data_IF_747872027992
#
_entry.id   IF_747872027992
#
_cell.length_a   1.000
_cell.length_b   1.000
_cell.length_c   1.000
_cell.angle_alpha   90.00
_cell.angle_beta   90.00
_cell.angle_gamma   90.00
#
_symmetry.space_group_name_H-M   'P 1'
#
loop_
_entity.id
_entity.type
_entity.pdbx_description
1 polymer ?
#
# COMPACT_ATOMS: atom_id res chain seq x y z
N UNK A 1 -23.57 -1.21 2.92
CA UNK A 1 -22.02 -1.71 2.98
C UNK A 1 -21.86 -2.47 3.70
N UNK A 2 -20.45 -3.64 3.67
CA UNK A 2 -19.62 -3.46 5.02
C UNK A 2 -18.53 -3.02 4.99
N UNK A 3 -18.19 -2.18 6.00
CA UNK A 3 -16.66 -1.33 6.56
C UNK A 3 -15.88 -1.92 7.44
N UNK A 4 -14.76 -1.96 6.61
CA UNK A 4 -13.58 -2.06 8.00
C UNK A 4 -12.98 -0.75 8.22
N UNK A 5 -12.99 -1.56 10.23
CA UNK A 5 -11.85 -0.92 10.84
C UNK A 5 -10.81 0.00 10.41
N UNK A 6 -10.07 0.79 10.82
CA UNK A 6 -8.79 1.25 9.94
C UNK A 6 -7.65 0.50 11.22
N UNK A 7 -8.39 0.47 11.99
CA UNK A 7 -7.43 -0.44 13.30
C UNK A 7 -7.19 -1.87 13.03
N UNK A 8 -8.54 -1.93 12.44
CA UNK A 8 -8.48 -3.68 12.51
C UNK A 8 -7.47 -3.80 11.47
N UNK A 9 -7.36 -2.86 9.92
CA UNK A 9 -6.49 -3.36 9.25
C UNK A 9 -5.45 -3.03 9.42
N UNK A 10 -4.68 -2.33 10.15
CA UNK A 10 -3.27 -2.12 10.36
C UNK A 10 -3.14 -3.57 11.75
N UNK A 11 -4.10 -3.47 12.72
CA UNK A 11 -4.10 -5.31 13.04
C UNK A 11 -3.56 -6.49 12.13
N UNK A 12 -3.85 -6.36 10.88
CA UNK A 12 -4.05 -7.34 10.15
C UNK A 12 -2.79 -7.86 9.19
N UNK A 13 -2.16 -6.22 8.85
CA UNK A 13 -0.51 -5.79 8.22
C UNK A 13 0.20 -6.41 9.98
N UNK A 14 -0.11 -6.08 10.62
CA UNK A 14 1.30 -6.57 12.19
C UNK A 14 1.07 -7.97 12.23
N UNK A 15 0.08 -8.54 12.20
CA UNK A 15 -0.03 -9.82 12.10
C UNK A 15 0.35 -10.71 10.79
N UNK A 16 0.41 -10.40 9.85
CA UNK A 16 1.03 -10.67 8.82
C UNK A 16 2.44 -10.49 8.52
N UNK A 17 3.23 -9.72 9.19
CA UNK A 17 4.73 -9.38 9.12
C UNK A 17 5.15 -10.33 10.94
N UNK A 18 3.93 -10.45 11.51
CA UNK A 18 4.13 -11.66 13.02
C UNK A 18 4.07 -12.71 12.43
N UNK A 19 3.85 -13.45 11.44
CA UNK A 19 3.31 -14.77 10.71
C UNK A 19 1.69 -15.26 11.45
N UNK A 20 1.32 -14.65 12.06
CA UNK A 20 0.34 -14.51 13.28
C UNK A 20 -1.37 -14.30 12.35
N UNK A 21 -0.68 -14.53 10.96
CA UNK A 21 -2.23 -14.85 10.74
C UNK A 21 -3.27 -16.13 10.70
N UNK A 22 -2.60 -17.17 10.78
CA UNK A 22 -2.86 -18.48 11.70
C UNK A 22 -4.24 -18.95 10.97
N UNK A 23 -5.04 -19.66 11.55
CA UNK A 23 -6.54 -19.85 11.18
C UNK A 23 -7.10 -19.21 10.12
N UNK A 24 -7.24 -17.55 9.94
CA UNK A 24 -7.44 -16.99 9.62
C UNK A 24 -7.77 -17.04 7.71
N UNK A 25 -6.21 -17.64 7.67
CA UNK A 25 -5.87 -17.86 5.93
C UNK A 25 -6.89 -18.96 5.44
N UNK A 26 -7.09 -18.72 4.09
CA UNK A 26 -8.00 -18.87 3.51
C UNK A 26 -6.69 -20.04 2.63
N UNK A 27 -6.06 -18.97 1.90
CA UNK A 27 -4.83 -18.82 0.68
C UNK A 27 -4.22 -18.05 0.48
N UNK A 28 -2.88 -18.35 0.29
CA UNK A 28 -1.77 -16.94 0.26
C UNK A 28 -0.78 -17.77 -0.94
N UNK A 29 -0.19 -16.51 -1.23
CA UNK A 29 0.57 -16.45 -2.30
C UNK A 29 2.24 -15.98 -1.49
N UNK A 30 3.32 -16.90 -1.97
CA UNK A 30 4.79 -16.22 -1.97
C UNK A 30 5.65 -16.43 -2.76
N UNK A 31 5.46 -15.53 -4.15
CA UNK A 31 6.14 -15.70 -5.23
C UNK A 31 6.94 -14.62 -6.09
N UNK A 32 8.37 -14.74 -5.79
CA UNK A 32 9.32 -14.00 -6.19
C UNK A 32 9.52 -12.63 -5.21
N UNK A 33 9.04 -12.94 -4.01
CA UNK A 33 9.41 -12.22 -2.95
C UNK A 33 7.40 -11.18 -2.91
N UNK A 34 6.77 -11.61 -3.64
CA UNK A 34 5.32 -10.79 -3.58
C UNK A 34 4.70 -11.94 -2.14
N UNK A 35 4.19 -11.07 -1.33
CA UNK A 35 3.25 -11.87 -0.26
C UNK A 35 1.65 -11.41 -0.47
N UNK A 36 1.23 -11.82 -0.47
CA UNK A 36 -0.58 -11.62 -0.23
C UNK A 36 -1.32 -12.95 0.70
N UNK A 37 -2.36 -12.84 1.60
CA UNK A 37 -2.84 -13.67 2.11
C UNK A 37 -4.59 -13.55 2.02
N UNK A 38 -5.02 -14.27 1.44
CA UNK A 38 -6.45 -13.95 1.49
C UNK A 38 -6.90 -14.62 2.45
N UNK A 39 -8.02 -14.27 3.22
CA UNK A 39 -8.79 -14.54 4.32
C UNK A 39 -10.05 -15.37 4.41
N UNK A 40 -10.54 -16.07 5.20
CA UNK A 40 -11.90 -16.92 5.37
C UNK A 40 -13.15 -15.65 5.15
N UNK A 41 -12.83 -14.49 5.97
CA UNK A 41 -13.88 -13.87 6.23
C UNK A 41 -14.17 -12.58 4.56
N UNK A 42 -13.11 -12.68 3.77
CA UNK A 42 -13.12 -12.04 2.12
C UNK A 42 -11.89 -11.09 2.06
N UNK A 43 -11.21 -10.86 3.19
CA UNK A 43 -10.13 -9.30 3.13
C UNK A 43 -8.92 -10.42 2.62
N UNK A 44 -8.15 -9.78 1.67
CA UNK A 44 -6.97 -9.78 0.96
C UNK A 44 -5.99 -9.24 1.72
N UNK A 45 -4.53 -9.11 2.18
CA UNK A 45 -3.66 -9.08 3.05
C UNK A 45 -2.07 -8.60 2.55
N UNK A 46 -1.66 -7.34 2.15
CA UNK A 46 -0.58 -8.06 1.42
C UNK A 46 0.12 -6.87 1.92
N UNK A 47 1.30 -7.47 2.90
CA UNK A 47 2.41 -6.73 3.91
C UNK A 47 3.76 -6.20 2.53
N UNK A 48 4.13 -5.60 2.59
CA UNK A 48 5.43 -5.22 2.63
C UNK A 48 6.38 -6.18 2.53
N UNK A 49 7.89 -5.65 1.62
CA UNK A 49 8.85 -6.71 2.45
C UNK A 49 9.51 -6.00 3.58
N UNK A 50 10.47 -6.90 4.40
CA UNK A 50 11.56 -6.57 5.08
C UNK A 50 12.96 -5.95 4.72
N UNK A 51 12.89 -6.08 3.36
CA UNK A 51 14.46 -5.02 2.64
C UNK A 51 13.87 -4.45 2.69
N UNK A 52 12.76 -3.42 2.57
CA UNK A 52 12.60 -2.24 1.89
C UNK A 52 13.74 -0.68 1.74
N UNK A 53 14.45 -0.92 2.76
CA UNK A 53 16.02 0.25 2.67
C UNK A 53 16.29 0.10 1.40
N UNK A 54 16.93 -1.26 1.23
CA UNK A 54 17.39 -1.97 -0.17
C UNK A 54 16.89 -2.02 -1.36
N UNK A 55 15.37 -1.99 -1.35
CA UNK A 55 15.10 -1.49 -2.04
C UNK A 55 14.44 -0.55 -3.14
N UNK A 56 14.62 0.80 -2.29
CA UNK A 56 14.36 1.64 -2.01
C UNK A 56 15.68 2.63 -2.53
N UNK A 57 16.56 2.14 -1.79
CA UNK A 57 18.31 2.44 -2.24
C UNK A 57 18.65 2.32 -3.23
N UNK A 58 18.55 1.29 -4.18
CA UNK A 58 18.79 0.22 -6.00
C UNK A 58 18.15 1.16 -6.33
N UNK A 59 16.82 1.74 -6.40
CA UNK A 59 15.82 2.38 -7.24
C UNK A 59 16.10 3.72 -7.00
N UNK A 60 17.44 4.31 -6.17
CA UNK A 60 17.25 5.53 -6.11
C UNK A 60 18.75 6.19 -6.09
N UNK A 61 19.71 5.23 -6.68
CA UNK A 61 21.11 5.15 -6.83
C UNK A 61 21.19 6.38 -8.24
N UNK A 62 21.07 7.74 -7.98
CA UNK A 62 21.46 8.69 -8.46
C UNK A 62 23.18 8.24 -8.41
N UNK A 63 23.97 7.88 -9.03
CA UNK A 63 25.16 7.70 -9.49
C UNK A 63 26.34 6.19 -9.91
N UNK A 64 25.90 6.19 -11.50
CA UNK A 64 26.53 5.10 -12.08
C UNK A 64 26.81 3.58 -11.62
N UNK A 65 26.06 2.60 -11.60
CA UNK A 65 26.15 1.45 -13.03
C UNK A 65 24.96 0.44 -12.87
N UNK A 66 24.28 -0.12 -14.29
CA UNK A 66 23.89 -0.93 -13.92
C UNK A 66 23.43 -1.98 -13.46
N UNK A 67 22.66 -2.67 -12.77
CA UNK A 67 21.66 -3.91 -12.28
C UNK A 67 20.32 -3.55 -12.94
N UNK A 68 19.34 -4.50 -13.68
CA UNK A 68 18.33 -3.92 -14.11
C UNK A 68 17.21 -3.53 -13.15
N UNK A 69 17.35 -2.54 -12.65
CA UNK A 69 16.42 -1.93 -11.76
C UNK A 69 15.31 -1.47 -12.55
N UNK A 70 13.89 -0.77 -12.09
CA UNK A 70 13.12 -0.30 -12.80
C UNK A 70 12.65 1.36 -12.73
N UNK A 71 14.11 2.07 -11.68
CA UNK A 71 14.47 3.25 -11.44
C UNK A 71 12.85 3.81 -10.75
N UNK A 72 12.66 4.90 -12.02
CA UNK A 72 11.71 5.73 -12.33
C UNK A 72 10.96 5.32 -13.58
N UNK A 73 11.30 4.24 -13.93
CA UNK A 73 10.12 3.83 -15.10
C UNK A 73 9.00 3.75 -15.12
N UNK A 74 7.89 4.47 -15.95
CA UNK A 74 6.51 4.39 -15.96
C UNK A 74 6.50 3.51 -17.27
N UNK A 75 5.22 2.46 -17.02
CA UNK A 75 4.88 1.70 -17.76
C UNK A 75 2.93 1.83 -17.77
N UNK A 76 2.31 1.50 -18.66
CA UNK A 76 1.16 1.83 -19.32
C UNK A 76 0.50 0.18 -18.23
N UNK A 77 -0.46 -0.02 -17.64
CA UNK A 77 -1.08 -0.94 -17.56
C UNK A 77 -2.18 -1.06 -18.47
N UNK A 78 -2.78 -2.38 -17.96
CA UNK A 78 -4.12 -2.63 -19.29
C UNK A 78 -5.22 -1.62 -19.55
N UNK A 79 -5.14 -0.72 -18.57
CA UNK A 79 -6.29 0.18 -19.10
C UNK A 79 -6.13 1.12 -19.58
N UNK A 80 -4.75 1.56 -19.79
CA UNK A 80 -3.68 2.80 -20.33
C UNK A 80 -2.93 3.50 -19.12
N UNK A 81 -3.20 3.62 -17.97
CA UNK A 81 -3.11 4.09 -16.68
C UNK A 81 -1.49 3.86 -16.29
N UNK A 82 -0.61 4.81 -16.56
CA UNK A 82 0.59 4.96 -16.07
C UNK A 82 1.31 4.87 -14.76
N UNK A 83 1.83 3.69 -14.68
CA UNK A 83 2.38 3.02 -13.38
C UNK A 83 4.01 3.30 -13.19
N UNK A 84 4.71 3.38 -11.94
CA UNK A 84 5.63 3.00 -11.51
C UNK A 84 6.35 1.42 -11.94
N UNK A 85 7.21 1.30 -12.80
CA UNK A 85 7.16 -0.24 -13.18
C UNK A 85 7.20 -1.34 -12.71
N UNK A 86 7.82 -1.08 -11.33
CA UNK A 86 7.85 -2.15 -10.27
C UNK A 86 7.08 -2.42 -9.16
N UNK A 87 6.09 -1.36 -9.17
CA UNK A 87 4.97 -1.10 -7.87
C UNK A 87 4.03 -2.09 -9.15
N UNK A 88 4.08 -1.78 -10.21
CA UNK A 88 3.31 -2.81 -11.33
C UNK A 88 2.96 -3.67 -11.27
N UNK A 89 4.33 -4.55 -11.77
CA UNK A 89 4.60 -5.80 -11.83
C UNK A 89 4.45 -6.93 -10.71
N UNK A 90 4.65 -5.97 -9.24
CA UNK A 90 4.04 -6.17 -7.81
C UNK A 90 2.80 -6.49 -7.81
N UNK A 91 2.12 -5.40 -8.51
CA UNK A 91 0.55 -5.58 -8.37
C UNK A 91 -0.16 -6.54 -9.03
N UNK A 92 0.53 -6.68 -10.73
CA UNK A 92 -0.07 -7.59 -11.62
C UNK A 92 0.22 -9.41 -11.04
N UNK A 93 1.28 -9.38 -10.27
CA UNK A 93 1.18 -10.76 -9.45
C UNK A 93 0.20 -10.73 -8.50
N UNK A 94 -0.36 -10.09 -7.42
CA UNK A 94 -1.12 -9.57 -6.82
C UNK A 94 -2.79 -9.81 -7.32
N UNK A 95 -2.85 -8.89 -8.32
CA UNK A 95 -4.15 -8.94 -9.05
C UNK A 95 -4.38 -10.65 -9.82
N UNK A 96 -3.77 -10.92 -9.87
CA UNK A 96 -3.85 -12.42 -10.61
C UNK A 96 -4.25 -13.35 -10.19
N UNK A 97 -3.66 -13.06 -8.65
CA UNK A 97 -4.49 -14.27 -7.45
C UNK A 97 -5.42 -13.70 -6.97
N UNK A 98 -6.25 -12.27 -6.83
CA UNK A 98 -7.20 -12.15 -6.22
C UNK A 98 -8.18 -11.78 -6.89
N UNK A 99 -8.49 -11.69 -8.59
CA UNK A 99 -9.18 -11.74 -9.08
C UNK A 99 -10.21 -12.51 -9.38
N UNK A 100 -9.81 -13.81 -9.47
CA UNK A 100 -10.57 -14.99 -8.66
C UNK A 100 -11.36 -14.81 -7.84
N UNK A 101 -10.63 -14.47 -6.47
CA UNK A 101 -11.11 -14.97 -5.21
C UNK A 101 -12.15 -13.66 -4.61
N UNK A 102 -12.26 -12.38 -5.46
CA UNK A 102 -13.14 -11.67 -5.59
C UNK A 102 -13.18 -10.65 -3.89
N UNK A 103 -12.24 -10.29 -3.31
CA UNK A 103 -11.59 -9.32 -2.10
C UNK A 103 -13.08 -8.55 -1.56
N UNK A 104 -13.84 -9.14 -0.78
CA UNK A 104 -14.23 -7.79 0.10
C UNK A 104 -13.85 -6.35 0.85
N UNK A 105 -12.46 -6.47 0.62
CA UNK A 105 -11.44 -5.76 1.15
C UNK A 105 -10.20 -6.26 0.97
N UNK A 106 -9.45 -4.99 0.81
CA UNK A 106 -7.83 -4.86 0.28
C UNK A 106 -7.31 -4.36 1.47
N UNK A 107 -6.08 -4.40 1.93
CA UNK A 107 -5.09 -4.05 3.36
C UNK A 107 -4.01 -4.00 2.47
N UNK A 108 -3.13 -3.54 2.17
CA UNK A 108 -1.47 -3.08 1.88
C UNK A 108 -0.83 -2.13 3.03
N UNK A 109 0.20 -2.42 3.05
CA UNK A 109 1.55 -1.75 3.90
C UNK A 109 2.60 -1.86 2.87
N UNK A 110 2.65 -0.56 2.81
CA UNK A 110 4.64 0.26 2.13
C UNK A 110 4.74 -0.35 0.85
N UNK A 111 5.39 -1.95 0.03
CA UNK A 111 5.72 -1.99 -1.18
C UNK A 111 4.11 -2.49 -1.45
N UNK A 112 3.50 -3.69 -0.26
CA UNK A 112 2.31 -4.42 -0.43
C UNK A 112 1.17 -3.57 -0.69
N UNK A 113 1.46 -1.77 0.19
CA UNK A 113 0.24 -0.54 -0.03
C UNK A 113 0.07 -0.40 -1.36
N UNK A 114 1.28 -0.34 -2.39
CA UNK A 114 1.62 0.09 -3.85
C UNK A 114 0.75 -0.66 -4.51
N UNK A 115 0.81 -1.95 -4.26
CA UNK A 115 -0.05 -2.91 -5.01
C UNK A 115 -1.21 -2.91 -4.56
N UNK A 116 -1.66 -2.56 -2.90
CA UNK A 116 -3.33 -2.59 -2.58
C UNK A 116 -3.70 -1.42 -3.33
N UNK A 117 -3.32 -0.08 -4.45
CA UNK A 117 -3.94 0.96 -4.59
C UNK A 117 -4.47 0.72 -6.04
N UNK A 118 -3.23 -0.11 -6.43
CA UNK A 118 -3.32 -0.70 -7.91
C UNK A 118 -4.74 -1.37 -7.87
N UNK A 119 -4.60 -3.10 -7.64
CA UNK A 119 -5.17 -4.04 -7.69
C UNK A 119 -6.83 -3.13 -6.76
N UNK A 120 -6.87 -2.56 -5.70
CA UNK A 120 -7.97 -1.81 -5.36
C UNK A 120 -8.95 -1.09 -6.10
N UNK A 121 -8.28 -0.27 -6.86
CA UNK A 121 -8.84 0.61 -7.89
C UNK A 121 -8.99 0.17 -9.16
N UNK A 122 -8.40 -1.23 -9.74
CA UNK A 122 -8.58 -2.23 -10.79
C UNK A 122 -9.95 -2.72 -10.50
N UNK A 123 -10.03 -3.45 -9.16
CA UNK A 123 -11.48 -3.92 -8.57
C UNK A 123 -12.27 -3.80 -8.39
N UNK A 124 -12.17 -2.28 -8.40
CA UNK A 124 -13.13 -1.55 -7.56
C UNK A 124 -13.54 -2.01 -5.97
N UNK A 125 -12.33 -2.45 -5.38
CA UNK A 125 -12.84 -2.99 -3.66
C UNK A 125 -12.39 -2.07 -2.80
N UNK A 126 -12.93 -1.78 -1.63
CA UNK A 126 -12.59 -0.98 -0.44
C UNK A 126 -11.15 -1.05 -0.36
N UNK A 127 -10.37 -0.58 0.01
CA UNK A 127 -9.10 -0.55 0.22
C UNK A 127 -8.39 0.02 1.11
N UNK A 128 -7.21 -0.32 2.10
CA UNK A 128 -6.74 0.77 2.82
C UNK A 128 -5.30 0.56 3.10
N UNK A 129 -4.70 0.92 2.08
CA UNK A 129 -3.12 1.18 1.74
C UNK A 129 -2.28 1.95 2.69
N UNK A 130 -1.52 1.44 3.91
CA UNK A 130 -0.64 2.35 4.79
C UNK A 130 0.70 2.15 4.62
N UNK A 131 1.14 3.45 4.66
CA UNK A 131 2.81 3.67 4.75
C UNK A 131 3.16 3.68 2.84
N UNK A 132 1.80 4.07 1.95
CA UNK A 132 2.20 3.94 0.97
C UNK A 132 2.84 4.82 -0.14
N UNK A 133 3.86 4.54 -0.93
CA UNK A 133 4.13 4.79 -2.02
C UNK A 133 3.70 5.47 -3.21
N UNK A 134 3.70 6.16 -3.67
CA UNK A 134 3.46 7.14 -4.85
C UNK A 134 3.29 5.97 -6.19
N UNK A 135 2.38 6.03 -6.12
CA UNK A 135 2.08 4.46 -7.53
C UNK A 135 2.08 5.07 -8.95
N UNK A 136 1.19 6.20 -9.00
CA UNK A 136 0.74 6.29 -10.44
C UNK A 136 1.13 7.76 -10.93
N UNK A 137 1.31 8.04 -12.62
CA UNK A 137 1.66 8.92 -12.32
C UNK A 137 0.44 9.82 -14.11
N UNK A 138 -0.07 10.48 -12.96
CA UNK A 138 -1.41 10.61 -13.81
C UNK A 138 -1.78 12.33 -13.25
N UNK A 139 -2.41 13.11 -14.20
CA UNK A 139 -2.98 14.53 -13.87
C UNK A 139 -4.45 13.91 -13.40
N UNK A 140 -4.82 13.59 -13.66
CA UNK A 140 -6.47 13.32 -12.94
C UNK A 140 -6.58 12.10 -12.55
N UNK A 141 -8.37 12.17 -12.27
CA UNK A 141 -8.36 11.02 -11.68
C UNK A 141 -8.78 9.84 -12.64
N UNK A 142 -8.52 8.52 -11.92
CA UNK A 142 -8.70 7.05 -12.58
C UNK A 142 -10.28 6.70 -12.14
N UNK A 143 -10.52 5.53 -13.60
CA UNK A 143 -11.51 4.64 -12.75
C UNK A 143 -11.63 4.20 -11.42
N UNK A 144 -12.04 3.75 -10.42
CA UNK A 144 -12.24 3.00 -9.39
C UNK A 144 -11.18 4.09 -8.20
N UNK A 145 -10.64 5.11 -8.11
CA UNK A 145 -9.81 5.30 -7.15
C UNK A 145 -10.63 6.03 -6.23
N UNK A 146 -12.12 6.00 -5.99
CA UNK A 146 -12.62 6.75 -4.89
C UNK A 146 -12.70 4.95 -4.55
N UNK A 147 -12.57 4.01 -4.15
CA UNK A 147 -12.31 2.84 -3.56
C UNK A 147 -11.18 2.79 -2.33
N UNK A 148 -10.26 3.30 -2.47
CA UNK A 148 -8.77 3.49 -2.42
C UNK A 148 -8.87 4.58 -1.11
N UNK A 149 -8.23 4.38 0.21
CA UNK A 149 -7.82 5.30 1.25
C UNK A 149 -6.60 5.10 1.43
N UNK A 150 -5.29 5.86 1.12
CA UNK A 150 -4.26 6.08 1.87
C UNK A 150 -4.11 6.68 3.15
N UNK A 151 -2.91 5.96 3.92
CA UNK A 151 -2.71 6.52 5.72
C UNK A 151 -1.42 6.81 5.30
N UNK A 152 -0.50 7.89 5.51
CA UNK A 152 1.00 7.69 5.19
C UNK A 152 1.10 9.45 6.43
N UNK A 153 2.37 8.73 7.22
CA UNK A 153 2.99 9.88 7.82
C UNK A 153 3.73 10.90 7.50
N UNK A 154 3.89 11.95 7.84
CA UNK A 154 4.57 13.21 7.34
C UNK A 154 5.90 12.54 7.13
N UNK A 155 6.11 12.18 8.03
CA UNK A 155 7.75 11.92 8.80
C UNK A 155 8.32 10.46 7.97
N UNK A 156 7.00 10.07 7.55
CA UNK A 156 7.71 8.33 6.83
C UNK A 156 8.21 9.37 5.09
N UNK A 157 9.41 8.71 4.99
CA UNK A 157 10.09 8.96 3.75
C UNK A 157 9.80 7.49 2.25
N UNK A 158 9.05 7.03 2.61
CA UNK A 158 8.36 6.03 1.82
C UNK A 158 6.91 6.39 1.06
N UNK A 159 6.65 7.18 2.10
CA UNK A 159 5.02 8.28 1.62
C UNK A 159 5.72 9.19 0.56
N UNK A 160 6.55 9.35 0.53
CA UNK A 160 7.07 10.62 -0.03
C UNK A 160 7.93 10.04 -1.09
N UNK A 161 7.98 9.18 -1.72
CA UNK A 161 8.86 8.71 -3.00
C UNK A 161 7.75 7.96 -3.83
N UNK A 162 8.01 7.90 -5.73
CA UNK A 162 8.41 8.83 -5.78
C UNK A 162 8.26 10.58 -5.81
N UNK A 163 9.14 11.29 -5.85
CA UNK A 163 8.75 12.70 -5.78
C UNK A 163 8.11 13.04 -6.64
N UNK A 164 7.10 13.98 -6.23
CA UNK A 164 5.83 14.33 -7.07
C UNK A 164 5.83 15.37 -8.01
N UNK A 165 6.84 16.15 -7.75
CA UNK A 165 7.47 16.87 -9.15
C UNK A 165 7.81 16.49 -10.08
N UNK A 166 7.95 14.92 -10.18
CA UNK A 166 7.77 14.14 -11.20
C UNK A 166 6.79 13.50 -12.25
N UNK A 167 5.75 13.71 -11.78
CA UNK A 167 4.12 13.57 -11.76
C UNK A 167 3.44 12.32 -11.14
N UNK A 168 4.48 12.05 -9.92
CA UNK A 168 3.95 10.57 -9.70
C UNK A 168 3.34 11.36 -8.37
N UNK A 169 1.61 10.63 -7.99
CA UNK A 169 0.86 10.55 -7.07
C UNK A 169 0.32 9.13 -6.41
N UNK A 170 -0.21 9.45 -5.40
CA UNK A 170 -1.31 8.15 -4.70
C UNK A 170 -2.41 8.09 -4.99
N UNK A 171 -3.32 6.77 -5.53
CA UNK A 171 -4.27 6.21 -5.61
C UNK A 171 -5.47 6.70 -4.82
N UNK A 172 -6.58 7.80 -5.28
CA UNK A 172 -7.75 7.45 -3.96
C UNK A 172 -6.89 8.90 -3.29
N UNK A 173 -7.98 8.28 -2.04
CA UNK A 173 -7.88 9.38 -1.04
C UNK A 173 -6.53 9.27 -0.15
N UNK A 174 -6.16 10.70 0.21
CA UNK A 174 -4.56 10.96 0.93
C UNK A 174 -4.78 11.40 2.53
N UNK A 175 -4.89 10.40 3.81
CA UNK A 175 -4.89 11.26 4.42
C UNK A 175 -3.82 11.20 5.59
N UNK A 176 -2.64 12.73 5.59
CA UNK A 176 -1.31 12.56 6.30
C UNK A 176 -1.58 12.30 7.78
N UNK A 177 -0.86 11.58 8.18
CA UNK A 177 -0.98 11.54 9.99
C UNK A 177 0.40 12.72 10.32
N UNK A 178 0.23 13.22 11.46
CA UNK A 178 1.41 13.92 11.73
C UNK A 178 2.08 13.43 13.44
N UNK A 179 2.96 12.93 13.42
CA UNK A 179 3.41 12.53 14.97
C UNK A 179 3.32 14.12 15.83
N UNK A 180 3.75 13.54 16.90
CA UNK A 180 4.24 14.53 17.89
C UNK A 180 5.93 14.53 17.86
N UNK A 181 6.80 13.60 17.67
CA UNK A 181 7.80 13.77 17.79
C UNK A 181 7.91 12.79 16.07
N UNK A 182 9.20 13.51 15.36
CA UNK A 182 9.79 11.96 14.46
C UNK A 182 10.26 11.20 14.83
N UNK A 183 10.14 10.02 14.18
CA UNK A 183 10.90 8.27 14.55
C UNK A 183 11.67 8.04 13.48
N UNK A 184 12.97 8.82 13.16
CA UNK A 184 13.65 8.47 12.15
C UNK A 184 13.97 7.18 12.00
N UNK A 185 13.75 6.61 10.78
CA UNK A 185 13.89 4.95 10.85
C UNK A 185 13.23 3.64 10.96
N UNK A 186 12.29 4.17 12.18
CA UNK A 186 11.16 3.19 12.79
C UNK A 186 9.89 4.06 11.94
N UNK A 187 9.51 5.36 11.95
CA UNK A 187 8.10 5.70 10.90
C UNK A 187 7.70 5.05 10.25
N UNK A 188 8.34 4.17 9.60
CA UNK A 188 7.48 3.39 8.56
C UNK A 188 6.76 1.96 9.27
N UNK A 189 6.68 1.51 10.35
CA UNK A 189 6.28 0.23 10.85
C UNK A 189 5.31 0.71 10.75
N UNK A 190 4.42 -0.32 10.81
CA UNK A 190 2.92 -0.39 10.95
C UNK A 190 2.44 -0.32 12.53
N UNK A 191 3.04 -0.20 13.65
CA UNK A 191 2.75 -0.26 14.85
C UNK A 191 2.82 1.56 15.57
N UNK A 192 3.54 1.82 14.70
CA UNK A 192 4.15 3.55 14.97
C UNK A 192 2.53 4.44 14.06
N UNK A 193 1.90 3.71 12.69
CA UNK A 193 0.60 4.13 12.62
C UNK A 193 -0.21 3.84 13.65
N UNK A 194 -0.05 2.74 13.99
CA UNK A 194 -1.34 2.11 15.08
C UNK A 194 -1.37 3.24 16.09
N UNK A 195 -0.32 3.22 16.83
CA UNK A 195 -0.82 4.51 17.76
C UNK A 195 -0.74 6.26 17.51
N UNK A 196 -0.79 6.51 16.26
CA UNK A 196 -1.25 7.61 15.95
C UNK A 196 -2.66 7.26 16.00
N UNK A 197 -2.86 6.47 15.52
CA UNK A 197 -4.42 6.12 15.01
C UNK A 197 -5.48 6.06 16.14
N UNK A 198 -4.72 5.38 17.62
CA UNK A 198 -5.69 5.55 18.63
C UNK A 198 -5.57 6.99 19.12
N UNK A 199 -4.91 8.15 18.53
CA UNK A 199 -5.05 9.48 18.79
C UNK A 199 -6.75 10.36 18.63
N UNK A 200 -7.48 10.91 19.64
CA UNK A 200 -8.55 11.19 19.41
C UNK A 200 -8.78 12.30 17.72
N UNK A 201 -7.42 13.37 18.39
CA UNK A 201 -7.08 14.07 17.14
C UNK A 201 -7.00 13.66 15.57
N UNK A 202 -6.49 12.34 15.49
CA UNK A 202 -6.45 11.70 14.14
C UNK A 202 -7.63 11.24 13.77
N UNK A 203 -8.44 10.37 14.66
CA UNK A 203 -10.10 10.09 14.58
C UNK A 203 -11.13 10.77 14.22
N UNK A 204 -10.59 12.19 14.76
CA UNK A 204 -11.33 13.59 13.95
C UNK A 204 -10.87 13.63 12.41
N UNK A 205 -10.09 13.20 11.81
CA UNK A 205 -9.29 13.67 10.61
C UNK A 205 -9.93 12.35 9.46
N UNK A 206 -9.14 11.44 10.11
CA UNK A 206 -9.07 10.26 9.36
C UNK A 206 -10.07 8.97 9.55
N UNK A 207 -10.54 8.83 8.46
CA UNK A 207 -12.10 7.85 8.66
C UNK A 207 -11.69 6.72 9.93
N UNK A 208 -12.67 6.33 10.58
CA UNK A 208 -12.58 5.03 11.45
C UNK A 208 -12.47 3.33 10.93
N UNK A 209 -12.85 3.69 9.89
CA UNK A 209 -13.79 2.63 9.01
C UNK A 209 -13.81 3.17 7.62
N UNK A 210 -13.53 2.46 6.75
CA UNK A 210 -13.83 2.14 4.83
C UNK A 210 -14.25 1.14 4.61
N UNK A 211 -15.26 1.62 3.23
CA UNK A 211 -15.56 2.95 2.90
C UNK A 211 -16.57 3.68 4.11
N UNK A 212 -15.84 5.72 4.17
CA UNK A 212 -16.15 5.93 5.16
C UNK A 212 -17.85 6.37 4.29
#
# INVERSE_FOLDING_TARGET
MAKLPVMSAAELIRDAYANDLGDRVHTAIDIRGVQAFYLKDGTLVIPGTNELSDWFDFNLQFGGRPMDGHGFEVVPGDSGALWHGGFLEHAQIVYTFAKGLRPKFIVGHSLGAASAQIVGASLSTPTIAFASPKTCKSRGRMAGEGWVVNICRIDDTVCHAPPAFLGFRNVGSLYWLTPDEANPGEDHKIGNYMELLKLKRVQERVPTAWPA
#
